data_IF_846762159840
#
_entry.id   IF_846762159840
#
_cell.length_a   1.000
_cell.length_b   1.000
_cell.length_c   1.000
_cell.angle_alpha   90.00
_cell.angle_beta   90.00
_cell.angle_gamma   90.00
#
_symmetry.space_group_name_H-M   'P 1'
#
loop_
_entity.id
_entity.type
_entity.pdbx_description
1 polymer ?
#
# COMPACT_ATOMS: atom_id res chain seq x y z
N UNK A 1 -16.21 65.24 18.10
CA UNK A 1 -15.88 65.01 16.46
C UNK A 1 -15.22 63.74 17.03
N UNK A 2 -15.78 62.37 16.78
CA UNK A 2 -15.00 61.13 16.75
C UNK A 2 -14.26 60.96 15.38
N UNK A 3 -13.14 60.61 15.99
CA UNK A 3 -11.94 59.77 15.21
C UNK A 3 -12.36 58.63 14.77
N UNK A 4 -12.14 58.05 13.73
CA UNK A 4 -12.20 56.62 13.22
C UNK A 4 -10.76 56.35 12.79
N UNK A 5 -10.20 55.00 13.27
CA UNK A 5 -9.03 54.39 12.91
C UNK A 5 -9.43 53.09 12.46
N UNK A 6 -9.18 53.14 11.36
CA UNK A 6 -9.42 52.10 9.96
C UNK A 6 -7.83 51.11 10.22
N UNK A 7 -7.98 50.15 10.74
CA UNK A 7 -6.78 48.98 10.82
C UNK A 7 -6.90 47.67 9.28
N UNK A 8 -5.59 48.09 8.67
CA UNK A 8 -5.17 47.71 7.73
C UNK A 8 -4.59 46.00 7.55
N UNK A 9 -5.69 45.20 7.35
CA UNK A 9 -5.70 43.69 7.57
C UNK A 9 -4.40 43.40 6.41
N UNK A 10 -3.09 42.97 6.60
CA UNK A 10 -2.24 42.34 5.82
C UNK A 10 -2.12 40.92 5.21
N UNK A 11 -2.73 40.63 4.39
CA UNK A 11 -3.51 39.24 3.62
C UNK A 11 -2.08 38.49 3.31
N UNK A 12 -1.38 37.46 4.00
CA UNK A 12 0.04 36.66 3.76
C UNK A 12 -0.99 35.68 2.96
N UNK A 13 -0.41 35.54 1.71
CA UNK A 13 -1.03 34.52 0.51
C UNK A 13 0.19 33.40 0.86
N UNK A 14 0.01 32.77 1.75
CA UNK A 14 1.24 31.38 1.42
C UNK A 14 1.23 31.16 0.43
N UNK A 15 1.94 31.23 -0.51
CA UNK A 15 1.62 30.09 -2.24
C UNK A 15 2.88 29.18 -2.15
N UNK A 16 1.39 27.98 -1.93
CA UNK A 16 1.83 26.65 -1.83
C UNK A 16 2.68 26.32 -3.27
N UNK A 17 4.20 25.99 -3.22
CA UNK A 17 4.61 25.54 -4.07
C UNK A 17 4.49 23.87 -4.25
N UNK A 18 4.05 23.42 -5.31
CA UNK A 18 3.82 22.21 -5.65
C UNK A 18 5.14 21.63 -6.16
N UNK A 19 5.59 20.40 -4.77
CA UNK A 19 6.61 19.64 -5.22
C UNK A 19 6.82 19.62 -6.55
N UNK A 20 7.37 19.61 -7.54
CA UNK A 20 7.77 19.35 -8.81
C UNK A 20 8.76 18.30 -9.16
N UNK A 21 8.10 16.68 -9.23
CA UNK A 21 9.45 15.67 -9.52
C UNK A 21 9.54 15.58 -10.60
N UNK A 22 10.85 15.02 -10.29
CA UNK A 22 11.82 15.45 -11.90
C UNK A 22 11.01 14.08 -12.59
N UNK A 23 11.31 14.45 -13.74
CA UNK A 23 10.12 13.25 -14.94
C UNK A 23 11.78 13.18 -16.18
N UNK A 24 12.80 12.87 -15.39
CA UNK A 24 14.21 12.99 -16.56
C UNK A 24 13.48 11.21 -16.67
N UNK A 25 13.86 10.91 -17.74
CA UNK A 25 14.19 9.25 -18.18
C UNK A 25 15.06 9.04 -17.43
N UNK A 26 15.23 8.17 -17.04
CA UNK A 26 16.72 7.61 -16.91
C UNK A 26 16.76 6.44 -17.60
N UNK A 27 16.66 6.34 -18.63
CA UNK A 27 17.05 5.36 -19.54
C UNK A 27 18.74 4.75 -19.89
N UNK A 28 19.44 4.57 -19.10
CA UNK A 28 20.52 4.09 -18.90
C UNK A 28 20.57 2.81 -18.58
N UNK A 29 20.72 1.76 -19.33
CA UNK A 29 20.74 0.43 -19.46
C UNK A 29 19.16 -0.42 -19.02
N UNK A 30 18.38 -0.88 -20.38
CA UNK A 30 17.42 -1.53 -20.00
C UNK A 30 16.51 -1.83 -18.46
N UNK A 31 16.34 -0.55 -17.60
CA UNK A 31 16.00 -1.16 -16.76
C UNK A 31 14.44 -1.76 -16.60
N UNK A 32 15.04 -3.33 -15.55
CA UNK A 32 13.72 -4.28 -15.85
C UNK A 32 13.46 -4.12 -13.83
N UNK A 33 11.72 -4.10 -14.26
CA UNK A 33 11.08 -3.86 -13.30
C UNK A 33 11.39 -4.86 -12.04
N UNK A 34 11.78 -4.73 -11.08
CA UNK A 34 12.02 -5.68 -9.72
C UNK A 34 10.79 -6.51 -9.47
N UNK A 35 10.79 -7.64 -8.85
CA UNK A 35 9.14 -7.74 -8.22
C UNK A 35 9.61 -7.79 -6.49
N UNK A 36 8.66 -6.95 -5.65
CA UNK A 36 8.91 -6.59 -4.26
C UNK A 36 9.37 -7.79 -3.87
N UNK A 37 10.30 -8.53 -2.99
CA UNK A 37 10.52 -9.47 -2.24
C UNK A 37 10.28 -9.92 -1.28
N UNK A 38 9.52 -8.90 -0.34
CA UNK A 38 9.06 -9.18 0.59
C UNK A 38 7.41 -9.38 0.81
N UNK A 39 6.77 -9.20 -0.58
CA UNK A 39 4.96 -9.28 -0.90
C UNK A 39 5.42 -10.97 -1.72
N UNK A 40 6.73 -11.05 -2.32
CA UNK A 40 6.79 -12.12 -2.78
C UNK A 40 6.60 -13.84 -2.27
N UNK A 41 7.11 -13.52 -0.53
CA UNK A 41 7.25 -13.88 0.57
C UNK A 41 6.13 -14.27 0.95
N UNK A 42 4.90 -13.18 1.13
CA UNK A 42 4.12 -13.48 1.85
C UNK A 42 2.60 -13.94 1.01
N UNK A 43 3.07 -13.20 -0.12
CA UNK A 43 1.32 -14.47 -1.13
C UNK A 43 1.91 -14.87 -2.25
N UNK A 44 0.91 -15.69 -2.76
CA UNK A 44 1.14 -16.52 -4.05
C UNK A 44 0.46 -16.80 -4.23
N UNK A 45 0.45 -16.46 -5.63
CA UNK A 45 -0.39 -16.72 -7.41
C UNK A 45 -1.19 -17.77 -7.30
N UNK A 46 -2.50 -17.66 -7.40
CA UNK A 46 -3.44 -18.96 -7.81
C UNK A 46 -2.96 -19.55 -9.42
N UNK A 47 -3.20 -20.71 -9.84
CA UNK A 47 -2.96 -20.98 -11.10
C UNK A 47 -3.65 -19.95 -12.01
N UNK A 48 -4.89 -19.78 -11.50
CA UNK A 48 -5.74 -19.28 -12.67
C UNK A 48 -5.05 -17.47 -12.84
N UNK A 49 -4.53 -16.89 -12.17
CA UNK A 49 -3.87 -15.42 -12.23
C UNK A 49 -4.89 -14.76 -11.83
N UNK A 50 -5.77 -14.53 -11.55
CA UNK A 50 -6.97 -14.01 -10.93
C UNK A 50 -6.85 -13.18 -9.50
N UNK A 51 -5.90 -13.95 -8.28
CA UNK A 51 -6.18 -13.94 -7.13
C UNK A 51 -4.84 -14.50 -6.40
N UNK A 52 -4.73 -13.80 -5.43
CA UNK A 52 -3.26 -14.81 -4.77
C UNK A 52 -4.06 -14.83 -3.48
N UNK A 53 -3.44 -15.82 -3.20
CA UNK A 53 -3.21 -16.17 -1.38
C UNK A 53 -2.27 -16.05 -0.27
N UNK A 54 -2.61 -15.96 0.82
CA UNK A 54 -1.71 -15.47 1.55
C UNK A 54 -2.11 -16.67 3.25
N UNK A 55 -1.59 -16.43 4.47
CA UNK A 55 -1.69 -16.97 5.56
C UNK A 55 -2.65 -15.87 6.37
N UNK A 56 -3.40 -15.67 7.27
CA UNK A 56 -4.08 -15.00 8.21
C UNK A 56 -3.47 -14.50 9.01
N UNK A 57 -3.26 -13.28 9.91
CA UNK A 57 -2.90 -12.63 10.81
C UNK A 57 -3.30 -13.49 12.10
N UNK A 58 -2.38 -12.86 13.01
CA UNK A 58 -2.76 -13.14 14.70
C UNK A 58 -3.08 -14.59 14.82
N UNK A 59 -2.20 -15.27 14.58
CA UNK A 59 -2.08 -16.55 14.57
C UNK A 59 -0.53 -17.30 14.94
N UNK A 60 0.24 -16.66 15.68
CA UNK A 60 1.69 -16.85 16.07
C UNK A 60 1.93 -17.16 17.37
N UNK A 61 1.82 -16.30 18.02
CA UNK A 61 1.64 -16.23 19.84
C UNK A 61 0.35 -15.91 20.35
N UNK A 62 0.56 -15.80 21.69
CA UNK A 62 -1.07 -15.79 22.66
C UNK A 62 -2.10 -16.44 22.05
N UNK A 63 -1.71 -17.78 21.42
CA UNK A 63 -3.17 -18.41 21.36
C UNK A 63 -3.87 -19.04 22.26
N UNK A 64 -3.55 -19.03 23.41
CA UNK A 64 -4.21 -19.52 24.95
C UNK A 64 -5.16 -19.13 25.09
N UNK A 65 -5.51 -17.77 24.89
CA UNK A 65 -6.54 -16.56 25.50
C UNK A 65 -8.05 -16.86 24.25
N UNK A 66 -7.33 -17.48 22.80
CA UNK A 66 -7.94 -17.84 21.74
C UNK A 66 -9.17 -18.59 21.45
N UNK A 67 -10.51 -18.50 21.81
CA UNK A 67 -11.22 -20.03 21.83
C UNK A 67 -10.76 -20.77 20.35
N UNK A 68 -11.32 -22.43 20.41
CA UNK A 68 -10.73 -23.15 19.59
C UNK A 68 -11.56 -22.27 18.03
N UNK A 69 -12.82 -21.98 18.28
CA UNK A 69 -13.20 -21.78 16.69
C UNK A 69 -12.36 -20.68 15.63
N UNK A 70 -11.36 -19.64 16.70
CA UNK A 70 -11.11 -18.56 15.88
C UNK A 70 -9.59 -18.79 15.73
N UNK A 71 -8.99 -19.90 16.73
CA UNK A 71 -7.32 -20.91 15.94
C UNK A 71 -7.87 -21.43 14.93
N UNK A 72 -8.77 -22.34 14.54
CA UNK A 72 -9.33 -22.72 13.19
C UNK A 72 -9.38 -21.95 12.40
N UNK A 73 -10.55 -21.01 12.76
CA UNK A 73 -10.61 -19.93 11.33
C UNK A 73 -8.98 -18.94 11.09
N UNK A 74 -8.55 -18.52 11.77
CA UNK A 74 -7.28 -18.18 11.58
C UNK A 74 -6.13 -18.97 10.81
N UNK A 75 -6.19 -20.57 11.37
CA UNK A 75 -4.99 -21.27 10.59
C UNK A 75 -5.38 -21.67 9.19
N UNK A 76 -6.71 -21.10 8.33
CA UNK A 76 -7.24 -21.30 6.87
C UNK A 76 -6.44 -20.41 6.17
N UNK A 77 -6.53 -20.70 4.64
CA UNK A 77 -5.61 -19.08 4.06
C UNK A 77 -6.96 -18.26 3.59
N UNK A 78 -5.98 -17.26 3.21
CA UNK A 78 -6.87 -16.08 3.24
C UNK A 78 -6.42 -15.80 1.54
N UNK A 79 -7.82 -15.13 0.86
CA UNK A 79 -7.78 -14.62 -0.38
C UNK A 79 -7.76 -13.08 -0.63
N UNK A 80 -6.91 -12.82 -1.62
CA UNK A 80 -6.66 -10.99 -1.80
C UNK A 80 -7.85 -10.76 -2.52
N UNK A 81 -8.27 -9.67 -1.38
CA UNK A 81 -9.71 -8.67 -2.17
C UNK A 81 -9.09 -8.09 -3.29
N UNK A 82 -10.27 -7.55 -3.84
CA UNK A 82 -10.05 -7.23 -5.34
C UNK A 82 -9.10 -5.83 -4.95
N UNK A 83 -9.06 -4.98 -4.38
CA UNK A 83 -8.29 -3.82 -4.35
C UNK A 83 -6.79 -4.32 -4.10
N UNK A 84 -6.35 -5.21 -3.15
CA UNK A 84 -5.31 -5.83 -2.98
C UNK A 84 -4.66 -6.22 -4.61
N UNK A 85 -5.49 -7.22 -4.95
CA UNK A 85 -4.99 -7.77 -6.41
C UNK A 85 -4.47 -6.70 -7.19
N UNK A 86 -5.33 -6.06 -7.42
CA UNK A 86 -5.25 -4.32 -8.66
C UNK A 86 -3.39 -4.16 -8.09
N UNK A 87 -3.48 -3.79 -7.02
CA UNK A 87 -1.72 -2.90 -6.41
C UNK A 87 -1.08 -4.14 -6.32
N UNK A 88 -1.02 -5.53 -6.13
CA UNK A 88 -0.59 -6.58 -6.34
C UNK A 88 0.31 -7.26 -7.84
N UNK A 89 -1.00 -6.89 -8.52
CA UNK A 89 -0.41 -7.03 -9.93
C UNK A 89 0.42 -5.95 -10.56
N UNK A 90 -0.16 -4.53 -10.40
CA UNK A 90 0.74 -3.44 -11.39
C UNK A 90 1.96 -2.97 -10.45
N UNK A 91 2.00 -3.35 -9.20
CA UNK A 91 3.38 -2.09 -8.21
C UNK A 91 3.84 -3.28 -7.60
N UNK A 92 3.46 -4.63 -7.13
CA UNK A 92 4.63 -5.04 -6.66
C UNK A 92 4.54 -6.51 -6.43
N UNK A 93 3.94 -7.57 -7.72
CA UNK A 93 4.55 -8.74 -8.58
C UNK A 93 3.99 -8.44 -9.84
N UNK A 94 5.06 -7.48 -10.88
CA UNK A 94 4.73 -7.67 -12.10
C UNK A 94 4.37 -8.49 -12.88
N UNK A 95 5.71 -10.22 -12.35
CA UNK A 95 6.23 -10.96 -12.81
C UNK A 95 4.96 -12.23 -12.25
N UNK A 96 4.44 -11.77 -11.28
CA UNK A 96 3.66 -12.94 -9.93
C UNK A 96 4.25 -13.52 -9.88
N UNK A 97 4.30 -14.58 -8.39
CA UNK A 97 4.67 -15.08 -7.76
C UNK A 97 5.44 -16.41 -7.63
N UNK A 98 4.66 -17.97 -8.43
CA UNK A 98 5.07 -19.24 -8.64
C UNK A 98 6.50 -19.14 -8.48
#
# INVERSE_FOLDING_TARGET
>A
MFSSLTSTLRSSTSIWRPRMFSTTFVAEAGYKMKSHSGAKKRWRSLASGSSFKRGKANHQHLNVTKPPARKNRLSTTAYSTPAQTHKLKKLLLPYGSN
#
